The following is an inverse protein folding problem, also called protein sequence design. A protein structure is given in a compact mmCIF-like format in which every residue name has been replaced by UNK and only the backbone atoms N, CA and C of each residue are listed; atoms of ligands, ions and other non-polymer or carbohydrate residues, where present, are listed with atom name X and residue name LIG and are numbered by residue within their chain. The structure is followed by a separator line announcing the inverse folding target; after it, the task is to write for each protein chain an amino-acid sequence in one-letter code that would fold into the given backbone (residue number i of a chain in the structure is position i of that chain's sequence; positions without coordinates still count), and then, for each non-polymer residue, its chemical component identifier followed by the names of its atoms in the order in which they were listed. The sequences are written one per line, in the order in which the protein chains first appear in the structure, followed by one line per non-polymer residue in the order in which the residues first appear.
data_IF_012323117642
#
_entry.id   IF_012323117642
#
_cell.length_a   1.000
_cell.length_b   1.000
_cell.length_c   1.000
_cell.angle_alpha   90.00
_cell.angle_beta   90.00
_cell.angle_gamma   90.00
#
_symmetry.space_group_name_H-M   'P 1'
#
loop_
_entity.id
_entity.type
_entity.pdbx_description
1 polymer ?
#
# COMPACT_ATOMS: atom_id res chain seq x y z
N UNK A 1 -25.44 2.25 20.01
CA UNK A 1 -26.56 2.75 18.43
C UNK A 1 -27.97 1.83 18.30
N UNK A 2 -28.51 2.05 18.47
CA UNK A 2 -30.02 1.24 18.00
C UNK A 2 -30.23 0.80 16.20
N UNK A 3 -30.81 -0.20 15.83
CA UNK A 3 -31.04 -0.71 14.55
C UNK A 3 -32.16 0.38 14.31
N UNK A 4 -32.01 0.47 13.07
CA UNK A 4 -33.25 1.33 12.12
C UNK A 4 -34.58 0.50 11.73
N UNK A 5 -35.32 0.89 11.79
CA UNK A 5 -36.92 0.32 11.89
C UNK A 5 -37.02 -1.13 10.40
N UNK A 6 -37.23 -1.92 11.23
CA UNK A 6 -37.52 -3.11 9.89
C UNK A 6 -38.61 -2.92 9.37
N UNK A 7 -38.02 -3.28 7.64
CA UNK A 7 -38.93 -2.96 6.49
C UNK A 7 -40.19 -4.06 7.03
N UNK A 8 -41.16 -3.51 6.67
CA UNK A 8 -42.57 -4.21 6.78
C UNK A 8 -43.23 -4.98 5.76
N UNK A 9 -42.12 -5.38 5.14
CA UNK A 9 -42.71 -6.09 3.57
C UNK A 9 -41.17 -6.66 3.19
N UNK A 10 -41.62 -8.25 2.68
CA UNK A 10 -40.73 -8.98 2.26
C UNK A 10 -39.61 -7.91 0.92
N UNK A 11 -40.55 -7.61 0.34
CA UNK A 11 -39.84 -6.86 -0.66
C UNK A 11 -39.20 -5.73 -0.62
N UNK A 12 -39.42 -4.69 -0.08
CA UNK A 12 -38.65 -4.03 0.76
C UNK A 12 -37.51 -4.41 1.28
N UNK A 13 -37.33 -5.54 1.77
CA UNK A 13 -35.84 -6.19 2.47
C UNK A 13 -35.52 -6.72 0.85
N UNK A 14 -35.71 -7.83 0.20
CA UNK A 14 -34.80 -8.05 -1.49
C UNK A 14 -34.50 -6.16 -1.98
N UNK A 15 -35.48 -5.27 -2.07
CA UNK A 15 -34.96 -3.67 -2.71
C UNK A 15 -33.51 -3.74 -1.78
N UNK A 16 -33.47 -3.57 -0.37
CA UNK A 16 -32.57 -3.35 0.18
C UNK A 16 -31.08 -4.16 -0.06
N UNK A 17 -31.58 -5.39 0.22
CA UNK A 17 -29.99 -6.39 -0.30
C UNK A 17 -29.62 -6.09 -2.15
N UNK A 18 -30.77 -6.30 -2.46
CA UNK A 18 -30.17 -5.81 -4.18
C UNK A 18 -29.55 -4.61 -4.37
N UNK A 19 -29.85 -3.40 -3.42
CA UNK A 19 -29.03 -2.35 -3.83
C UNK A 19 -28.25 -2.32 -2.79
N UNK A 20 -27.62 -2.97 -1.70
CA UNK A 20 -26.17 -3.23 -1.25
C UNK A 20 -25.60 -4.25 -2.40
N UNK A 21 -25.96 -5.17 -2.90
CA UNK A 21 -25.26 -5.96 -3.40
C UNK A 21 -24.84 -5.11 -4.82
N UNK A 22 -25.31 -4.61 -5.56
CA UNK A 22 -25.13 -3.75 -6.37
C UNK A 22 -24.18 -2.14 -6.32
N UNK A 23 -24.10 -1.70 -5.07
CA UNK A 23 -23.27 -1.39 -4.20
C UNK A 23 -21.62 -1.54 -4.21
N UNK A 24 -21.86 -3.26 -4.38
CA UNK A 24 -20.41 -3.46 -4.27
C UNK A 24 -19.86 -4.23 -5.74
N UNK A 25 -20.42 -4.28 -7.06
CA UNK A 25 -20.32 -4.34 -8.14
C UNK A 25 -19.96 -3.12 -8.86
N UNK A 26 -20.35 -1.99 -8.03
CA UNK A 26 -19.55 -0.16 -8.68
C UNK A 26 -18.04 -0.53 -7.73
N UNK A 27 -17.84 -1.48 -6.79
CA UNK A 27 -16.22 -1.68 -6.04
C UNK A 27 -15.55 -2.77 -7.17
N UNK A 28 -16.29 -3.70 -7.14
CA UNK A 28 -15.39 -3.88 -8.21
C UNK A 28 -14.98 -3.84 -9.30
N UNK A 29 -15.79 -3.18 -10.30
CA UNK A 29 -15.38 -2.05 -11.59
C UNK A 29 -14.30 -1.17 -10.94
N UNK A 30 -14.99 -0.55 -9.93
CA UNK A 30 -13.70 1.09 -8.98
C UNK A 30 -12.23 0.47 -9.47
N UNK A 31 -12.44 -0.90 -8.74
CA UNK A 31 -10.98 -1.56 -8.28
C UNK A 31 -9.93 -1.98 -9.79
N UNK A 32 -10.93 -2.30 -10.49
CA UNK A 32 -10.34 -2.86 -11.86
C UNK A 32 -10.16 -1.26 -12.45
N UNK A 33 -10.83 -0.95 -12.55
CA UNK A 33 -10.71 0.36 -13.12
C UNK A 33 -9.59 0.84 -12.94
N UNK A 34 -8.80 1.19 -11.68
CA UNK A 34 -7.81 1.39 -11.14
C UNK A 34 -6.63 0.47 -11.45
N UNK A 35 -6.60 -0.47 -11.23
CA UNK A 35 -5.69 -1.88 -11.77
C UNK A 35 -5.63 -1.54 -13.78
N UNK A 36 -6.59 -1.19 -14.12
CA UNK A 36 -6.26 -0.93 -15.59
C UNK A 36 -5.14 0.40 -16.09
N UNK A 37 -5.95 1.67 -14.95
CA UNK A 37 -4.97 2.51 -15.10
C UNK A 37 -3.74 2.82 -14.46
N UNK A 38 -3.26 1.94 -13.57
CA UNK A 38 -1.54 1.30 -13.44
C UNK A 38 -0.92 0.83 -14.67
N UNK A 39 -1.77 -0.21 -15.26
CA UNK A 39 -1.44 -1.13 -16.43
C UNK A 39 -0.81 0.04 -17.21
N UNK A 40 -1.75 0.77 -17.77
CA UNK A 40 -1.67 1.95 -19.03
C UNK A 40 -0.53 2.71 -18.26
N UNK A 41 -0.86 3.45 -17.03
CA UNK A 41 0.62 3.99 -16.74
C UNK A 41 2.25 3.38 -17.10
N UNK A 42 1.63 2.32 -16.79
CA UNK A 42 3.15 1.21 -16.93
C UNK A 42 3.46 1.09 -18.55
N UNK A 43 2.57 0.68 -19.00
CA UNK A 43 2.70 0.13 -20.87
C UNK A 43 2.60 1.46 -21.74
N UNK A 44 2.43 2.57 -20.98
CA UNK A 44 2.90 4.35 -21.70
C UNK A 44 4.13 4.63 -20.89
N UNK A 45 5.06 4.08 -20.01
CA UNK A 45 6.39 4.49 -19.64
C UNK A 45 7.44 5.23 -20.32
N UNK A 46 7.89 6.18 -19.94
CA UNK A 46 8.23 6.96 -20.90
C UNK A 46 10.41 6.19 -20.80
N UNK A 47 10.50 6.44 -21.86
CA UNK A 47 12.14 5.51 -22.17
C UNK A 47 12.67 6.68 -21.96
N UNK A 48 13.87 6.07 -21.71
CA UNK A 48 15.31 6.83 -21.09
C UNK A 48 15.48 8.07 -19.95
N UNK A 49 14.87 7.50 -18.83
CA UNK A 49 14.85 8.16 -17.52
C UNK A 49 16.19 7.55 -17.15
N UNK A 50 17.10 8.22 -16.38
CA UNK A 50 17.85 7.96 -14.95
C UNK A 50 17.52 6.99 -14.22
N UNK A 51 18.45 6.10 -13.42
CA UNK A 51 17.63 5.66 -12.22
C UNK A 51 16.98 5.53 -11.09
N UNK A 52 17.05 6.81 -10.67
CA UNK A 52 16.59 7.37 -9.67
C UNK A 52 15.03 8.79 -10.37
N UNK A 53 15.54 8.76 -11.53
CA UNK A 53 13.73 9.57 -12.10
C UNK A 53 12.80 8.23 -12.83
N UNK A 54 13.57 7.02 -12.93
CA UNK A 54 12.63 6.12 -13.10
C UNK A 54 11.87 5.78 -11.82
N UNK A 55 12.59 5.15 -10.88
CA UNK A 55 11.52 4.71 -9.60
C UNK A 55 10.61 5.50 -8.88
N UNK A 56 10.89 6.84 -9.06
CA UNK A 56 10.55 8.25 -8.58
C UNK A 56 9.01 8.31 -9.27
N UNK A 57 9.10 7.97 -10.85
CA UNK A 57 7.84 8.09 -11.39
C UNK A 57 6.61 6.72 -11.49
N UNK A 58 7.49 5.32 -11.20
CA UNK A 58 6.85 4.01 -10.74
C UNK A 58 5.70 4.63 -9.14
N UNK A 59 7.01 5.15 -8.83
CA UNK A 59 6.53 5.24 -7.49
C UNK A 59 4.89 6.26 -7.47
N UNK A 60 5.46 7.22 -8.16
CA UNK A 60 3.81 8.21 -8.47
C UNK A 60 2.79 7.18 -8.98
N UNK A 61 2.89 6.45 -9.94
CA UNK A 61 2.06 5.56 -10.65
C UNK A 61 1.06 4.74 -9.05
N UNK A 62 2.11 4.13 -8.69
CA UNK A 62 1.58 3.22 -7.17
C UNK A 62 1.02 4.41 -6.33
N UNK A 63 1.49 5.60 -5.90
CA UNK A 63 0.47 6.13 -5.43
C UNK A 63 -0.94 6.39 -5.74
N UNK A 64 -0.87 6.34 -6.77
CA UNK A 64 -2.35 6.98 -7.58
C UNK A 64 -3.07 5.94 -7.67
N UNK A 65 -2.53 4.75 -7.75
CA UNK A 65 -3.04 3.53 -7.49
C UNK A 65 -3.37 3.27 -6.54
N UNK A 66 -2.74 2.96 -5.11
CA UNK A 66 -2.78 3.23 -3.79
C UNK A 66 -4.46 4.15 -3.62
N UNK A 67 -4.02 5.39 -3.68
CA UNK A 67 -5.16 6.40 -3.80
C UNK A 67 -6.69 5.77 -4.60
N UNK A 68 -6.81 5.50 -5.80
CA UNK A 68 -7.95 5.33 -6.24
C UNK A 68 -8.70 3.86 -5.91
N UNK A 69 -7.24 3.13 -5.37
CA UNK A 69 -8.14 1.53 -4.62
C UNK A 69 -8.63 2.02 -3.79
N UNK A 70 -7.92 2.95 -2.32
CA UNK A 70 -8.87 3.16 -1.16
C UNK A 70 -10.47 3.99 -1.18
N UNK A 71 -10.20 5.06 -1.99
CA UNK A 71 -11.68 5.36 -2.85
C UNK A 71 -12.56 4.14 -2.81
N UNK A 72 -12.41 3.43 -4.09
CA UNK A 72 -12.96 2.53 -4.40
C UNK A 72 -14.10 1.52 -4.01
N UNK A 73 -12.42 1.54 -2.87
CA UNK A 73 -12.54 0.42 -2.05
C UNK A 73 -14.09 0.87 -0.57
N UNK A 74 -13.84 2.48 -0.91
CA UNK A 74 -15.12 2.93 0.66
C UNK A 74 -16.18 3.02 0.12
N UNK A 75 -16.73 2.66 -0.82
CA UNK A 75 -18.22 2.94 -1.63
C UNK A 75 -19.04 1.65 -1.01
N UNK A 76 -18.37 0.33 -0.67
CA UNK A 76 -19.08 -0.80 -0.39
C UNK A 76 -19.00 -1.13 1.57
N UNK A 77 -20.29 -1.12 1.87
CA UNK A 77 -20.38 -1.35 3.44
C UNK A 77 -20.34 -2.93 3.55
N UNK A 78 -19.84 -3.35 4.94
CA UNK A 78 -19.77 -4.95 5.21
C UNK A 78 -18.73 -5.82 4.39
N UNK A 79 -17.88 -5.97 5.32
CA UNK A 79 -16.67 -6.75 4.63
C UNK A 79 -15.57 -6.42 3.44
N UNK A 80 -15.98 -5.84 2.43
CA UNK A 80 -14.83 -4.98 1.37
C UNK A 80 -13.90 -4.10 2.20
N UNK A 81 -13.90 -3.45 3.22
CA UNK A 81 -12.82 -3.16 3.65
C UNK A 81 -12.22 -3.96 4.65
N UNK A 82 -12.38 -5.02 5.38
CA UNK A 82 -11.79 -5.65 6.46
C UNK A 82 -10.74 -6.70 5.54
N UNK A 83 -11.71 -7.39 4.80
CA UNK A 83 -11.01 -8.76 3.34
C UNK A 83 -9.82 -7.23 2.57
N UNK A 84 -10.14 -6.08 1.86
CA UNK A 84 -8.76 -5.55 1.46
C UNK A 84 -8.23 -4.94 2.67
N UNK A 85 -8.17 -4.63 3.99
CA UNK A 85 -6.91 -4.50 4.55
C UNK A 85 -6.27 -5.64 5.32
N UNK A 86 -7.10 -6.96 4.97
CA UNK A 86 -5.91 -8.11 4.94
C UNK A 86 -5.52 -8.35 4.03
N UNK A 87 -5.66 -8.28 2.69
CA UNK A 87 -4.78 -8.38 2.02
C UNK A 87 -3.87 -7.87 1.21
N UNK A 88 -4.24 -6.74 1.86
CA UNK A 88 -2.91 -5.18 1.89
C UNK A 88 -1.86 -6.00 2.91
N UNK A 89 -2.70 -6.51 4.08
CA UNK A 89 -1.46 -6.95 5.13
C UNK A 89 -0.59 -8.13 5.06
N UNK A 90 -1.33 -8.97 4.10
CA UNK A 90 -0.65 -10.72 2.81
C UNK A 90 0.10 -9.50 1.99
N UNK A 91 -0.29 -8.62 1.34
CA UNK A 91 0.54 -8.23 0.63
C UNK A 91 1.61 -7.67 0.83
N UNK A 92 1.93 -7.30 2.19
CA UNK A 92 2.87 -6.72 2.94
C UNK A 92 4.15 -8.20 3.54
N UNK A 93 3.22 -8.81 3.53
CA UNK A 93 3.97 -10.12 3.97
C UNK A 93 4.72 -11.42 2.92
N UNK A 94 3.91 -11.41 1.42
CA UNK A 94 4.65 -12.23 0.75
C UNK A 94 6.18 -11.15 0.74
N UNK A 95 7.00 -11.75 1.19
CA UNK A 95 8.64 -11.36 0.58
C UNK A 95 8.89 -10.92 -0.73
N UNK A 96 8.12 -10.52 -1.55
CA UNK A 96 8.53 -10.22 -3.07
C UNK A 96 9.50 -9.46 -2.63
N UNK A 97 10.83 -9.93 -3.06
CA UNK A 97 12.19 -8.85 -3.18
C UNK A 97 12.02 -7.89 -4.24
N UNK A 98 12.34 -6.41 -3.99
CA UNK A 98 11.65 -5.64 -5.28
C UNK A 98 10.37 -5.41 -5.64
N UNK A 99 9.06 -5.87 -4.78
CA UNK A 99 8.07 -5.26 -4.87
C UNK A 99 7.87 -3.46 -4.83
N UNK A 100 6.61 -3.11 -6.01
CA UNK A 100 6.07 -1.82 -5.35
C UNK A 100 5.79 -1.41 -3.75
N UNK A 101 5.69 -2.33 -3.44
CA UNK A 101 5.09 -1.91 -1.80
C UNK A 101 6.99 -1.43 -0.94
N UNK A 102 7.86 -2.68 -1.24
CA UNK A 102 9.07 -2.32 -1.18
C UNK A 102 9.92 -1.01 -1.02
N UNK A 103 9.83 -1.01 -2.48
CA UNK A 103 10.19 0.60 -3.73
C UNK A 103 9.78 1.73 -3.62
N UNK A 104 8.22 1.69 -3.20
CA UNK A 104 7.47 3.11 -2.89
C UNK A 104 6.77 3.11 -1.62
N UNK A 105 7.05 2.12 -0.53
CA UNK A 105 6.51 1.95 0.96
C UNK A 105 7.03 3.67 1.65
N UNK A 106 8.30 4.00 1.22
CA UNK A 106 8.85 4.75 2.25
C UNK A 106 8.95 6.33 1.64
N UNK A 107 7.47 6.62 0.85
CA UNK A 107 7.01 7.87 0.50
C UNK A 107 6.96 9.33 1.09
N UNK A 108 8.31 9.28 2.26
CA UNK A 108 8.14 10.41 3.55
C UNK A 108 9.92 10.79 2.74
N UNK A 109 10.59 11.52 2.41
CA UNK A 109 11.66 11.64 1.63
C UNK A 109 12.88 10.87 2.87
N UNK A 110 13.55 10.16 2.48
CA UNK A 110 14.63 9.78 3.26
C UNK A 110 15.50 9.49 2.04
N UNK A 111 16.74 10.23 1.64
CA UNK A 111 17.95 9.19 0.78
C UNK A 111 18.06 7.42 1.55
N UNK A 112 18.60 6.33 0.49
CA UNK A 112 19.05 5.43 0.63
C UNK A 112 19.62 5.64 2.28
N UNK A 113 19.60 4.96 3.19
CA UNK A 113 19.97 4.85 4.81
C UNK A 113 21.14 4.05 4.19
N UNK A 114 22.21 4.57 4.18
CA UNK A 114 23.63 4.49 3.56
C UNK A 114 23.79 4.90 5.21
N UNK A 115 24.04 3.42 6.48
CA UNK A 115 24.73 3.63 8.12
C UNK A 115 23.44 3.78 8.53
N UNK A 116 22.99 3.34 9.55
CA UNK A 116 22.51 3.44 10.74
C UNK A 116 24.19 4.02 11.46
N UNK A 117 23.50 5.82 11.94
CA UNK A 117 24.28 6.31 12.70
C UNK A 117 25.08 5.73 14.24
N UNK A 118 24.44 4.61 14.51
CA UNK A 118 25.24 3.19 16.02
C UNK A 118 26.50 2.92 14.93
N UNK A 119 26.95 2.73 13.49
CA UNK A 119 27.98 2.22 13.42
C UNK A 119 29.07 2.95 13.44
N UNK A 120 29.58 4.69 13.43
CA UNK A 120 30.62 5.11 13.90
C UNK A 120 31.01 4.74 15.60
N UNK A 121 29.55 4.93 16.36
CA UNK A 121 29.53 4.71 18.10
C UNK A 121 29.80 3.49 18.04
N UNK A 122 29.48 2.23 17.30
CA UNK A 122 30.40 0.81 17.93
C UNK A 122 31.77 0.90 17.79
N UNK A 123 32.06 1.32 16.22
CA UNK A 123 33.27 1.24 16.21
C UNK A 123 34.49 2.05 17.20
N UNK A 124 34.04 2.97 17.21
CA UNK A 124 34.69 3.50 18.53
C UNK A 124 35.18 3.19 19.92
N UNK A 125 33.56 2.47 20.03
CA UNK A 125 33.69 1.98 21.06
C UNK A 125 34.41 0.25 21.25
N UNK A 126 34.79 -0.12 19.88
CA UNK A 126 35.34 -1.71 19.57
C UNK A 126 36.74 -0.88 19.51
N UNK A 127 37.35 -0.09 19.12
CA UNK A 127 38.26 0.68 18.85
C UNK A 127 38.89 1.27 20.40
N UNK A 128 38.19 1.66 21.54
CA UNK A 128 39.03 2.13 23.00
C UNK A 128 39.09 0.80 23.45
N UNK A 129 38.19 -0.14 23.09
CA UNK A 129 38.30 -1.45 24.04
C UNK A 129 39.40 -2.49 23.36
N UNK A 130 39.58 -2.61 22.36
CA UNK A 130 40.97 -2.97 21.54
C UNK A 130 41.77 -2.08 22.39
N UNK A 131 42.22 -0.50 22.30
CA UNK A 131 43.18 -0.25 22.82
C UNK A 131 43.73 -0.08 24.26
N UNK A 132 42.68 -0.46 25.02
CA UNK A 132 42.89 -1.28 26.50
C UNK A 132 43.47 -2.49 26.68
N UNK A 133 42.92 -2.98 25.63
CA UNK A 133 44.05 -4.60 25.93
C UNK A 133 45.23 -4.61 25.08
N UNK A 134 45.65 -3.63 24.43
CA UNK A 134 47.07 -3.54 24.07
C UNK A 134 47.79 -3.15 25.07
N UNK A 135 47.19 -2.68 25.71
CA UNK A 135 48.01 -1.50 26.61
C UNK A 135 48.70 -2.32 27.89
N UNK A 136 48.39 -3.52 28.06
CA UNK A 136 48.69 -4.60 29.38
C UNK A 136 49.31 -5.54 28.89
#
# INVERSE_FOLDING_TARGET
MCPPPFPSSPAAYLVQSVRAAGKCDAVFKGFSDCLLKLGDSMANYPQGLDDKTNIKTVCAYWEDFHSCTVTALTDCQEGAKDMWDKLRKESKNLNIQGSLFELCGNSNGSAPSLLLPTFPLLLASLSAALAAWLSF
#
